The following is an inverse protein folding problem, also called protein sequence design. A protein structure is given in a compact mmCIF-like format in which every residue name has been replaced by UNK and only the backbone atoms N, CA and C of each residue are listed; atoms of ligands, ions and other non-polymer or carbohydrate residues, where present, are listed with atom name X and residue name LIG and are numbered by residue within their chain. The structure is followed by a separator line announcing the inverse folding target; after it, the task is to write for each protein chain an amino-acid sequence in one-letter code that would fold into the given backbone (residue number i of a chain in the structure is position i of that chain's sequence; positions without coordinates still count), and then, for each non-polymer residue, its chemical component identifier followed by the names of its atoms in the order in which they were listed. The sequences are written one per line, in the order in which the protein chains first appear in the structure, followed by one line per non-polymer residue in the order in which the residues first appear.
data_IF_004927823532
#
_entry.id   IF_004927823532
#
_cell.length_a   1.000
_cell.length_b   1.000
_cell.length_c   1.000
_cell.angle_alpha   90.00
_cell.angle_beta   90.00
_cell.angle_gamma   90.00
#
_symmetry.space_group_name_H-M   'P 1'
#
loop_
_entity.id
_entity.type
_entity.pdbx_description
1 polymer ?
#
# COMPACT_ATOMS: atom_id res chain seq x y z
N UNK A 1 10.45 -13.94 30.29
CA UNK A 1 9.84 -14.78 29.14
C UNK A 1 11.25 -16.01 29.19
N UNK A 2 11.15 -17.34 28.92
CA UNK A 2 12.00 -17.95 29.17
C UNK A 2 12.60 -18.71 27.38
N UNK A 3 13.90 -18.77 27.17
CA UNK A 3 14.30 -18.98 25.86
C UNK A 3 14.15 -20.23 26.04
N UNK A 4 14.44 -21.12 24.64
CA UNK A 4 14.21 -22.45 24.00
C UNK A 4 15.88 -23.01 24.74
N UNK A 5 17.05 -22.18 24.70
CA UNK A 5 17.92 -22.58 25.63
C UNK A 5 17.87 -23.01 27.20
N UNK A 6 17.04 -22.42 27.73
CA UNK A 6 17.03 -22.75 29.02
C UNK A 6 17.37 -21.14 29.60
N UNK A 7 17.68 -20.56 29.29
CA UNK A 7 18.25 -19.00 29.54
C UNK A 7 17.25 -18.03 30.38
N UNK A 8 17.08 -17.20 31.28
CA UNK A 8 16.07 -16.55 31.48
C UNK A 8 16.23 -15.33 31.02
N UNK A 9 15.25 -14.17 30.68
CA UNK A 9 16.01 -13.24 29.95
C UNK A 9 15.20 -12.27 30.89
N UNK A 10 15.97 -11.86 32.19
CA UNK A 10 16.06 -11.16 32.92
C UNK A 10 15.61 -8.98 32.54
N UNK A 11 16.00 -8.92 31.36
CA UNK A 11 16.22 -7.61 31.01
C UNK A 11 15.63 -7.71 29.20
N UNK A 12 14.93 -6.85 28.41
CA UNK A 12 14.63 -6.38 27.00
C UNK A 12 15.55 -5.98 26.63
N UNK A 13 16.93 -5.34 27.08
CA UNK A 13 18.26 -4.75 27.07
C UNK A 13 18.77 -5.72 26.89
N UNK A 14 18.65 -6.94 27.16
CA UNK A 14 19.65 -8.58 26.95
C UNK A 14 19.48 -8.85 25.22
N UNK A 15 18.58 -8.24 25.06
CA UNK A 15 18.26 -8.41 22.85
C UNK A 15 19.36 -7.80 22.17
N UNK A 16 20.09 -6.81 23.00
CA UNK A 16 20.29 -5.31 22.09
C UNK A 16 22.06 -5.77 22.49
N UNK A 17 22.74 -5.54 21.25
CA UNK A 17 24.02 -5.87 21.46
C UNK A 17 24.87 -4.19 22.34
N UNK A 18 25.57 -4.52 23.46
CA UNK A 18 25.96 -3.40 24.16
C UNK A 18 26.68 -2.69 23.54
N UNK A 19 26.35 -1.47 23.15
CA UNK A 19 26.68 -0.50 22.14
C UNK A 19 25.75 0.40 21.60
N UNK A 20 24.72 0.40 21.20
CA UNK A 20 24.03 0.97 20.05
C UNK A 20 22.82 1.09 20.82
N UNK A 21 22.41 2.89 20.65
CA UNK A 21 21.15 2.88 21.28
C UNK A 21 20.14 2.83 20.56
N UNK A 22 18.57 2.69 21.55
CA UNK A 22 17.53 2.25 20.47
C UNK A 22 17.79 3.45 19.21
N UNK A 23 18.27 4.51 19.35
CA UNK A 23 18.07 5.56 18.54
C UNK A 23 19.04 5.10 17.36
N UNK A 24 20.16 4.54 17.74
CA UNK A 24 20.95 4.04 16.45
C UNK A 24 20.58 2.71 15.32
N UNK A 25 19.28 2.08 16.02
CA UNK A 25 19.02 0.65 14.72
C UNK A 25 17.20 1.04 14.43
N UNK A 26 17.15 2.55 14.94
CA UNK A 26 15.89 3.18 14.24
C UNK A 26 16.13 3.95 13.44
N UNK A 27 16.87 4.05 12.14
CA UNK A 27 17.03 5.51 11.52
C UNK A 27 16.04 6.12 10.52
N UNK A 28 14.82 6.70 11.47
CA UNK A 28 13.97 7.68 11.80
C UNK A 28 13.67 8.05 10.23
N UNK A 29 14.68 8.68 9.52
CA UNK A 29 14.68 9.30 8.28
C UNK A 29 14.46 8.31 6.97
N UNK A 30 15.46 6.85 7.63
CA UNK A 30 15.10 5.99 6.40
C UNK A 30 13.87 5.54 6.07
N UNK A 31 13.02 5.20 7.32
CA UNK A 31 11.49 4.60 7.90
C UNK A 31 10.68 5.57 7.11
N UNK A 32 10.95 6.75 7.18
CA UNK A 32 9.94 8.05 6.74
C UNK A 32 9.62 7.99 5.46
N UNK A 33 11.16 8.05 5.00
CA UNK A 33 11.46 7.94 3.59
C UNK A 33 10.71 7.18 2.52
N UNK A 34 10.49 5.85 3.52
CA UNK A 34 10.35 4.46 3.04
C UNK A 34 8.43 4.37 2.52
N UNK A 35 8.40 5.21 3.80
CA UNK A 35 6.82 5.75 4.04
C UNK A 35 6.14 6.39 2.81
N UNK A 36 7.03 7.61 3.03
CA UNK A 36 6.66 8.65 1.89
C UNK A 36 6.77 8.03 0.71
N UNK A 37 7.54 7.50 0.03
CA UNK A 37 7.63 6.50 -0.99
C UNK A 37 6.26 5.62 -1.11
N UNK A 38 6.02 5.08 -0.30
CA UNK A 38 5.13 3.92 -0.41
C UNK A 38 3.72 4.47 -0.65
N UNK A 39 3.65 5.88 0.37
CA UNK A 39 2.31 6.76 -0.11
C UNK A 39 2.71 7.34 -1.68
N UNK A 40 3.62 7.78 -1.98
CA UNK A 40 3.54 7.87 -3.30
C UNK A 40 3.15 7.03 -4.03
N UNK A 41 3.76 6.08 -4.03
CA UNK A 41 3.24 4.74 -4.81
C UNK A 41 1.63 4.44 -4.97
N UNK A 42 1.46 4.51 -4.20
CA UNK A 42 -0.21 4.01 -3.90
C UNK A 42 -0.93 5.40 -4.53
N UNK A 43 -0.64 6.66 -4.28
CA UNK A 43 -1.05 7.82 -5.17
C UNK A 43 -1.15 7.92 -6.45
N UNK A 44 0.09 7.05 -6.72
CA UNK A 44 0.43 6.75 -8.50
C UNK A 44 -0.73 6.09 -9.02
N UNK A 45 -0.26 4.61 -7.92
CA UNK A 45 -1.56 3.65 -8.65
C UNK A 45 -3.27 3.82 -8.32
N UNK A 46 -3.67 4.48 -7.35
CA UNK A 46 -4.91 5.00 -7.25
C UNK A 46 -5.23 6.47 -8.51
N UNK A 47 -4.63 7.32 -8.78
CA UNK A 47 -4.37 8.46 -10.43
C UNK A 47 -4.48 7.31 -11.46
N UNK A 48 -3.59 6.17 -11.42
CA UNK A 48 -3.41 5.38 -12.75
C UNK A 48 -5.10 4.80 -13.00
N UNK A 49 -5.64 4.40 -11.83
CA UNK A 49 -6.99 3.56 -11.67
C UNK A 49 -8.26 4.21 -12.06
N UNK A 50 -7.80 5.64 -11.52
CA UNK A 50 -9.15 6.40 -11.66
C UNK A 50 -9.03 6.84 -13.17
N UNK A 51 -7.66 7.27 -14.03
CA UNK A 51 -7.37 7.39 -15.43
C UNK A 51 -8.36 6.65 -16.29
N UNK A 52 -7.87 5.11 -15.60
CA UNK A 52 -8.17 4.21 -16.91
C UNK A 52 -9.91 3.76 -16.68
N UNK A 53 -10.11 4.32 -15.53
CA UNK A 53 -11.93 3.69 -15.24
C UNK A 53 -12.92 4.98 -15.82
N UNK A 54 -12.25 6.45 -16.28
CA UNK A 54 -12.93 7.28 -17.14
C UNK A 54 -12.64 6.89 -18.33
N UNK A 55 -11.58 6.86 -19.21
CA UNK A 55 -11.41 6.32 -20.31
C UNK A 55 -12.01 4.91 -20.91
N UNK A 56 -12.28 3.76 -19.94
CA UNK A 56 -13.45 2.97 -20.05
C UNK A 56 -14.79 3.00 -19.97
N UNK A 57 -14.92 3.95 -19.15
CA UNK A 57 -16.38 4.80 -18.73
C UNK A 57 -17.11 5.56 -20.19
N UNK A 58 -15.32 6.20 -20.23
CA UNK A 58 -15.75 7.32 -22.18
C UNK A 58 -16.14 6.27 -23.37
N UNK A 59 -15.74 5.24 -23.10
CA UNK A 59 -15.75 4.63 -24.47
C UNK A 59 -16.89 3.52 -24.26
N UNK A 60 -17.27 3.12 -22.98
CA UNK A 60 -18.81 2.30 -23.05
C UNK A 60 -19.83 3.62 -23.03
N UNK A 61 -19.88 4.82 -22.49
CA UNK A 61 -20.69 6.12 -22.59
C UNK A 61 -20.66 6.31 -24.33
N UNK A 62 -20.02 6.36 -24.85
CA UNK A 62 -20.06 6.13 -26.47
C UNK A 62 -20.78 5.48 -26.91
N UNK A 63 -20.40 3.85 -26.54
CA UNK A 63 -21.26 2.77 -27.52
C UNK A 63 -22.64 2.88 -26.73
N UNK A 64 -23.03 3.44 -26.14
CA UNK A 64 -24.70 3.25 -25.28
C UNK A 64 -24.72 4.66 -25.90
N UNK A 65 -24.48 5.85 -26.58
CA UNK A 65 -25.20 6.96 -27.31
C UNK A 65 -25.04 8.42 -26.00
N UNK A 66 -24.33 8.09 -25.04
CA UNK A 66 -24.42 9.14 -23.96
C UNK A 66 -23.19 9.68 -24.20
N UNK A 67 -23.52 11.25 -24.00
CA UNK A 67 -22.37 12.04 -24.36
C UNK A 67 -21.25 12.18 -23.06
N UNK A 68 -21.83 12.04 -22.45
CA UNK A 68 -20.44 11.58 -21.19
C UNK A 68 -20.77 9.96 -20.30
N UNK A 69 -19.77 9.75 -19.54
CA UNK A 69 -19.66 8.75 -19.05
C UNK A 69 -20.66 9.19 -17.59
N UNK A 70 -21.12 8.26 -16.81
CA UNK A 70 -22.19 8.63 -15.34
C UNK A 70 -21.31 7.76 -14.48
N UNK A 71 -21.52 8.60 -13.34
CA UNK A 71 -20.60 8.54 -12.00
C UNK A 71 -21.04 6.64 -11.68
N UNK A 72 -21.68 6.29 -11.75
CA UNK A 72 -22.12 4.94 -11.77
C UNK A 72 -21.18 3.96 -12.52
N UNK A 73 -21.08 4.20 -13.93
CA UNK A 73 -20.09 3.88 -14.49
C UNK A 73 -18.91 3.64 -14.74
N UNK A 74 -18.10 4.59 -13.72
CA UNK A 74 -16.99 5.32 -13.51
C UNK A 74 -16.75 4.47 -12.38
N UNK A 75 -17.60 4.58 -11.48
CA UNK A 75 -17.57 4.21 -10.05
C UNK A 75 -17.53 2.40 -10.43
N UNK A 76 -18.18 1.45 -11.20
CA UNK A 76 -17.95 0.40 -11.56
C UNK A 76 -16.91 -0.13 -12.16
N UNK A 77 -15.97 0.96 -12.92
CA UNK A 77 -14.32 0.06 -13.20
C UNK A 77 -13.80 0.39 -12.16
N UNK A 78 -13.64 1.49 -11.70
CA UNK A 78 -13.13 1.56 -10.07
C UNK A 78 -13.17 0.20 -9.45
N UNK A 79 -14.04 -0.18 -9.23
CA UNK A 79 -14.32 -1.58 -8.51
C UNK A 79 -13.86 -2.39 -9.06
N UNK A 80 -13.94 -2.39 -10.21
CA UNK A 80 -13.08 -4.00 -11.04
C UNK A 80 -11.87 -3.50 -11.22
N UNK A 81 -11.24 -2.68 -11.00
CA UNK A 81 -9.39 -2.63 -10.91
C UNK A 81 -9.19 -2.35 -9.59
N UNK A 82 -9.68 -2.44 -8.69
CA UNK A 82 -9.65 -2.35 -7.29
C UNK A 82 -9.15 -4.18 -6.70
N UNK A 83 -10.42 -5.00 -7.37
CA UNK A 83 -10.53 -6.37 -7.19
C UNK A 83 -9.23 -6.93 -8.18
N UNK A 84 -8.98 -6.36 -9.67
CA UNK A 84 -7.85 -6.97 -9.98
C UNK A 84 -6.87 -6.59 -9.81
N UNK A 85 -6.34 -5.68 -8.80
CA UNK A 85 -5.28 -5.45 -8.18
C UNK A 85 -4.86 -6.28 -6.77
N UNK A 86 -6.20 -6.51 -6.19
CA UNK A 86 -5.98 -6.98 -5.28
C UNK A 86 -5.68 -8.85 -5.40
N UNK A 87 -6.13 -9.18 -6.57
CA UNK A 87 -5.88 -10.87 -6.86
C UNK A 87 -4.52 -11.17 -7.38
N UNK A 88 -3.75 -9.86 -7.74
CA UNK A 88 -2.36 -10.27 -8.45
C UNK A 88 -1.23 -9.57 -6.86
N UNK A 89 -1.84 -9.65 -5.91
CA UNK A 89 -1.03 -9.66 -4.75
C UNK A 89 -0.58 -11.40 -4.22
N UNK A 90 0.76 -11.84 -4.60
CA UNK A 90 0.83 -12.74 -3.94
C UNK A 90 1.28 -12.64 -1.93
N UNK A 91 0.41 -13.42 -1.61
CA UNK A 91 0.28 -13.67 -0.40
C UNK A 91 1.61 -14.63 0.08
#
# INVERSE_FOLDING_TARGET
MRMPDGRQIDDINDFFEPGETLEEQLDDDALMRDLEWQVEVLGHRQMSREQRAWSDAESEAEEIGLDEPTPDMIAGYLRMYEAWELDEVPG
#
